data_IF_520425022043
#
_entry.id   IF_520425022043
#
_cell.length_a   1.000
_cell.length_b   1.000
_cell.length_c   1.000
_cell.angle_alpha   90.00
_cell.angle_beta   90.00
_cell.angle_gamma   90.00
#
_symmetry.space_group_name_H-M   'P 1'
#
loop_
_entity.id
_entity.type
_entity.pdbx_description
1 polymer ?
#
# COMPACT_ATOMS: atom_id res chain seq x y z
N UNK A 1 -7.84 3.99 -9.05
CA UNK A 1 -6.75 4.74 -7.88
C UNK A 1 -6.60 6.17 -7.83
N UNK A 2 -6.16 7.05 -8.42
CA UNK A 2 -5.99 8.56 -8.08
C UNK A 2 -7.14 8.91 -7.32
N UNK A 3 -7.89 8.55 -7.52
CA UNK A 3 -9.06 9.40 -6.90
C UNK A 3 -9.37 8.54 -5.56
N UNK A 4 -9.03 7.33 -5.37
CA UNK A 4 -8.48 6.42 -3.91
C UNK A 4 -7.53 7.09 -3.34
N UNK A 5 -6.14 7.17 -4.19
CA UNK A 5 -4.97 7.23 -3.24
C UNK A 5 -5.19 8.69 -2.52
N UNK A 6 -5.77 10.02 -3.59
CA UNK A 6 -6.06 11.24 -2.76
C UNK A 6 -7.23 11.71 -1.65
N UNK A 7 -8.08 10.58 -1.69
CA UNK A 7 -9.20 10.36 -0.65
C UNK A 7 -8.46 9.84 0.81
N UNK A 8 -7.91 8.30 0.61
CA UNK A 8 -6.78 7.91 1.78
C UNK A 8 -5.77 9.23 2.15
N UNK A 9 -5.28 9.38 1.20
CA UNK A 9 -4.34 10.75 1.66
C UNK A 9 -4.94 11.26 2.78
N UNK A 10 -6.15 12.30 2.27
CA UNK A 10 -6.80 13.28 2.96
C UNK A 10 -7.18 12.81 4.21
N UNK A 11 -7.23 11.47 4.27
CA UNK A 11 -8.08 11.10 5.51
C UNK A 11 -7.03 10.94 6.57
N UNK A 12 -5.87 10.46 6.45
CA UNK A 12 -4.58 10.26 6.44
C UNK A 12 -3.98 11.42 6.99
N UNK A 13 -3.83 12.36 6.43
CA UNK A 13 -3.65 13.63 6.64
C UNK A 13 -1.94 13.31 6.40
N UNK A 14 -1.70 12.97 4.88
CA UNK A 14 -0.09 12.84 4.28
C UNK A 14 -0.11 14.01 3.17
N UNK A 15 0.44 15.02 3.22
CA UNK A 15 0.31 16.04 2.21
C UNK A 15 1.57 15.09 1.37
N UNK A 16 2.06 14.74 1.61
CA UNK A 16 3.22 13.96 0.41
C UNK A 16 2.37 13.88 -0.56
N UNK A 17 3.85 13.89 -1.93
CA UNK A 17 3.54 13.82 -3.12
C UNK A 17 3.48 12.18 -3.48
N UNK A 18 2.71 11.44 -3.53
CA UNK A 18 2.58 10.18 -4.04
C UNK A 18 2.83 9.71 -5.54
N UNK A 19 3.89 9.04 -6.12
CA UNK A 19 3.76 8.56 -7.40
C UNK A 19 3.11 7.52 -7.56
N UNK A 20 2.36 6.84 -8.13
CA UNK A 20 1.96 5.68 -8.44
C UNK A 20 2.69 5.13 -9.59
N UNK A 21 3.44 3.60 -9.63
CA UNK A 21 3.88 3.46 -10.62
C UNK A 21 3.49 1.72 -11.18
N UNK A 22 2.96 1.38 -11.84
CA UNK A 22 2.59 -0.22 -12.32
C UNK A 22 4.25 -0.76 -12.97
N UNK A 23 4.21 -1.72 -12.51
CA UNK A 23 5.24 -2.63 -12.88
C UNK A 23 5.08 -4.04 -13.45
N UNK A 24 5.42 -4.64 -14.40
CA UNK A 24 5.03 -6.19 -14.96
C UNK A 24 5.90 -7.21 -13.79
N UNK A 25 6.64 -6.49 -13.08
CA UNK A 25 6.71 -7.59 -11.77
C UNK A 25 7.36 -6.89 -10.52
N UNK A 26 6.23 -7.34 -9.35
CA UNK A 26 7.40 -6.42 -7.83
C UNK A 26 7.10 -8.31 -6.87
N UNK A 27 7.78 -8.92 -6.18
CA UNK A 27 8.10 -9.56 -5.80
C UNK A 27 7.31 -9.91 -4.01
N UNK A 28 6.75 -8.24 -4.18
CA UNK A 28 6.44 -7.88 -2.71
C UNK A 28 4.75 -7.73 -2.81
N UNK A 29 4.31 -7.93 -4.23
CA UNK A 29 2.85 -6.95 -5.07
C UNK A 29 3.11 -5.63 -4.72
N UNK A 30 3.14 -4.95 -3.92
CA UNK A 30 3.48 -3.35 -3.59
C UNK A 30 4.67 -2.76 -2.61
N UNK A 31 4.71 -1.86 -3.31
CA UNK A 31 6.13 -1.33 -2.64
C UNK A 31 6.38 0.01 -2.28
N UNK A 32 6.43 0.72 -1.31
CA UNK A 32 6.70 2.21 -1.00
C UNK A 32 8.18 2.42 -0.76
N UNK A 33 8.80 3.48 -1.23
CA UNK A 33 10.18 3.56 -0.85
C UNK A 33 10.06 5.39 -1.35
N UNK A 34 10.95 5.92 -0.16
CA UNK A 34 10.95 7.47 -0.35
C UNK A 34 11.81 7.92 -1.47
N UNK A 35 11.68 9.05 -2.49
CA UNK A 35 12.22 9.83 -3.43
C UNK A 35 13.38 10.52 -2.73
N UNK A 36 14.30 11.24 -3.54
CA UNK A 36 15.15 11.86 -3.40
C UNK A 36 14.50 13.69 -3.17
N UNK A 37 13.51 13.53 -3.64
CA UNK A 37 12.93 14.65 -3.52
C UNK A 37 11.57 15.19 -2.49
N UNK A 38 11.68 14.36 -1.97
CA UNK A 38 10.55 14.05 -0.71
C UNK A 38 9.15 13.72 -1.09
N UNK A 39 8.95 12.97 -2.35
CA UNK A 39 8.32 12.19 -2.55
C UNK A 39 8.21 10.84 -2.25
N UNK A 40 6.86 10.09 -2.26
CA UNK A 40 7.17 8.58 -2.06
C UNK A 40 7.05 7.83 -3.71
N UNK A 41 7.53 6.47 -3.65
CA UNK A 41 7.17 6.09 -5.04
C UNK A 41 6.37 4.63 -4.54
N UNK A 42 4.71 4.33 -4.89
CA UNK A 42 4.64 3.16 -4.56
C UNK A 42 4.62 2.42 -5.91
N UNK A 43 4.97 1.10 -6.20
CA UNK A 43 4.89 0.41 -7.12
C UNK A 43 4.21 -0.72 -6.50
N UNK A 44 3.30 -1.02 -8.09
CA UNK A 44 2.43 -2.09 -7.99
C UNK A 44 2.79 -2.81 -9.17
N UNK A 45 2.51 -4.33 -8.56
CA UNK A 45 2.51 -5.46 -9.54
C UNK A 45 1.22 -5.29 -10.44
N UNK A 46 1.41 -5.16 -11.60
CA UNK A 46 0.33 -5.02 -12.57
C UNK A 46 -0.54 -6.24 -12.66
N UNK A 47 0.45 -7.51 -12.49
CA UNK A 47 -0.73 -8.56 -12.56
C UNK A 47 -1.21 -8.86 -11.32
N UNK A 48 -0.74 -8.93 -10.07
CA UNK A 48 -1.22 -9.06 -8.88
C UNK A 48 -2.80 -7.76 -8.78
N UNK A 49 -2.19 -6.87 -9.22
CA UNK A 49 -3.76 -5.80 -9.67
C UNK A 49 -4.81 -6.20 -9.71
N UNK A 50 -4.71 -6.93 -11.21
CA UNK A 50 -6.22 -7.40 -11.96
C UNK A 50 -6.59 -8.46 -10.89
N UNK A 51 -6.49 -8.89 -9.74
CA UNK A 51 -7.03 -9.56 -9.26
C UNK A 51 -7.43 -9.56 -7.97
N UNK A 52 -7.71 -7.86 -7.21
CA UNK A 52 -7.94 -7.33 -6.66
C UNK A 52 -9.27 -6.69 -6.70
N UNK A 53 -10.20 -6.57 -5.73
CA UNK A 53 -11.49 -5.92 -5.92
C UNK A 53 -10.94 -4.50 -5.83
N UNK A 54 -12.14 -3.79 -5.31
CA UNK A 54 -12.01 -2.38 -5.29
C UNK A 54 -11.75 -2.29 -3.63
N UNK A 55 -12.09 -2.72 -2.80
CA UNK A 55 -12.17 -2.78 -1.41
C UNK A 55 -10.29 -3.31 -1.22
N UNK A 56 -10.22 -4.62 -1.69
CA UNK A 56 -8.82 -4.86 -1.73
C UNK A 56 -7.81 -4.03 -2.53
N UNK A 57 -8.61 -3.71 -3.19
CA UNK A 57 -6.92 -2.36 -4.00
C UNK A 57 -7.37 -0.85 -2.61
N UNK A 58 -8.14 -0.60 -2.83
CA UNK A 58 -8.44 0.55 -1.53
C UNK A 58 -7.65 -0.06 0.05
N UNK A 59 -7.33 -1.32 0.17
CA UNK A 59 -6.88 -1.67 1.68
C UNK A 59 -5.53 -1.96 1.33
N UNK A 60 -4.69 -1.95 -0.15
CA UNK A 60 -4.09 -2.56 -0.40
C UNK A 60 -2.95 -0.55 -0.68
N UNK A 61 -3.57 0.52 -0.74
CA UNK A 61 -3.42 1.40 -1.20
C UNK A 61 -3.45 2.25 0.45
N UNK A 62 -4.31 1.86 1.28
CA UNK A 62 -4.53 2.56 2.39
C UNK A 62 -2.96 1.45 3.67
N UNK A 63 -2.53 0.54 3.22
CA UNK A 63 -1.88 -0.20 3.87
C UNK A 63 -0.03 0.84 3.29
N UNK A 64 0.26 0.76 2.12
CA UNK A 64 1.27 1.73 1.13
C UNK A 64 1.34 2.98 1.68
N UNK A 65 0.32 3.83 2.08
CA UNK A 65 -0.05 5.21 2.79
C UNK A 65 0.43 4.80 4.58
N UNK A 66 -0.15 3.84 5.43
CA UNK A 66 0.34 3.62 6.37
C UNK A 66 1.90 3.68 6.35
N UNK A 67 2.66 3.09 5.37
CA UNK A 67 4.61 3.05 5.49
C UNK A 67 4.77 4.60 5.35
N UNK A 68 3.80 5.47 4.60
CA UNK A 68 4.49 6.94 4.60
C UNK A 68 4.12 7.11 5.31
N UNK A 69 3.11 7.27 5.98
CA UNK A 69 2.57 8.02 7.59
C UNK A 69 3.36 7.84 8.70
N UNK A 70 4.09 6.18 8.58
CA UNK A 70 4.70 6.33 9.36
C UNK A 70 6.56 7.10 9.17
N UNK A 71 7.25 6.85 7.84
CA UNK A 71 8.01 7.41 7.45
C UNK A 71 7.81 8.92 7.89
N UNK A 72 6.84 9.87 8.31
CA UNK A 72 6.77 11.02 7.93
C UNK A 72 6.62 11.38 9.61
N UNK A 73 5.97 10.20 10.91
CA UNK A 73 5.98 10.42 11.52
C UNK A 73 6.22 9.88 13.19
N UNK A 74 6.92 8.32 12.47
CA UNK A 74 7.80 7.68 13.41
C UNK A 74 8.76 7.09 12.12
N UNK A 75 9.54 7.81 11.68
CA UNK A 75 10.77 7.26 11.25
C UNK A 75 11.79 6.03 11.75
N UNK A 76 11.78 5.75 12.40
CA UNK A 76 12.19 4.64 13.23
C UNK A 76 11.22 3.65 13.42
N UNK A 77 9.60 3.37 12.93
CA UNK A 77 9.19 2.03 13.59
C UNK A 77 8.68 1.49 12.76
N UNK A 78 9.29 1.29 11.31
CA UNK A 78 8.70 0.49 10.33
C UNK A 78 8.00 -0.34 10.04
N UNK A 79 7.11 -0.89 10.66
CA UNK A 79 7.06 -2.52 10.84
C UNK A 79 5.34 -2.46 10.35
N UNK A 80 5.29 -3.24 9.76
CA UNK A 80 3.96 -3.95 9.31
C UNK A 80 2.36 -3.92 9.43
N UNK A 81 2.66 -4.94 10.96
CA UNK A 81 1.98 -4.33 12.49
C UNK A 81 1.27 -3.01 12.32
N UNK A 82 2.36 -1.65 12.85
CA UNK A 82 2.07 -0.20 12.06
C UNK A 82 1.28 -0.02 11.26
N UNK A 83 1.97 0.34 9.84
CA UNK A 83 1.11 0.02 8.81
C UNK A 83 -0.10 -0.23 8.26
N UNK A 84 -0.78 -1.46 9.29
CA UNK A 84 -2.08 -2.17 9.67
C UNK A 84 -2.95 -1.50 10.51
N UNK A 85 -1.80 -0.63 11.27
CA UNK A 85 -3.37 -0.02 12.63
C UNK A 85 -2.97 1.49 11.76
N UNK A 86 -2.30 1.94 11.17
CA UNK A 86 -3.07 3.08 10.21
C UNK A 86 -3.61 3.30 8.98
N UNK A 87 -3.28 1.90 8.18
CA UNK A 87 -4.47 1.68 7.31
C UNK A 87 -6.21 0.90 7.93
N UNK A 88 -6.60 0.26 8.97
CA UNK A 88 -7.94 0.38 9.65
C UNK A 88 -8.24 1.51 9.62
N UNK A 89 -7.50 2.78 9.86
CA UNK A 89 -8.21 4.04 10.18
C UNK A 89 -9.15 4.54 9.15
N UNK A 90 -9.04 3.95 8.02
CA UNK A 90 -9.31 3.88 6.82
C UNK A 90 -9.97 3.17 6.10
N UNK A 91 -10.08 1.71 6.03
CA UNK A 91 -10.44 0.92 5.75
C UNK A 91 -10.91 -0.41 6.39
N UNK A 92 -11.42 -1.47 6.30
CA UNK A 92 -12.18 -1.96 7.24
C UNK A 92 -11.11 -3.54 7.38
N UNK A 93 -11.09 -3.99 8.47
CA UNK A 93 -10.04 -4.82 9.01
C UNK A 93 -10.20 -5.71 8.04
N UNK A 94 -11.71 -6.52 7.77
CA UNK A 94 -11.79 -7.48 6.51
C UNK A 94 -11.71 -7.37 5.29
N UNK A 95 -11.27 -5.88 4.66
CA UNK A 95 -10.65 -5.85 3.59
C UNK A 95 -9.58 -5.76 3.19
N UNK A 96 -8.48 -5.66 4.56
CA UNK A 96 -7.07 -5.93 4.62
C UNK A 96 -7.20 -7.84 5.00
N UNK A 97 -7.51 -8.19 5.52
CA UNK A 97 -8.01 -9.88 5.70
C UNK A 97 -7.85 -10.44 4.26
N UNK A 98 -8.71 -9.98 3.49
CA UNK A 98 -9.16 -10.24 2.36
C UNK A 98 -8.02 -10.31 1.41
N UNK A 99 -7.26 -8.92 1.27
CA UNK A 99 -5.97 -8.51 0.78
C UNK A 99 -4.88 -9.64 1.07
N UNK A 100 -4.41 -9.80 2.35
CA UNK A 100 -3.58 -10.36 3.11
C UNK A 100 -3.73 -11.75 2.21
N UNK A 101 -4.58 -12.57 2.18
CA UNK A 101 -4.98 -14.10 1.55
C UNK A 101 -4.41 -14.11 0.08
N UNK A 102 -4.69 -13.33 -0.46
CA UNK A 102 -4.26 -13.14 -2.06
C UNK A 102 -2.79 -12.73 -1.89
N UNK A 103 -1.71 -11.76 -1.28
CA UNK A 103 -0.59 -11.45 -1.17
C UNK A 103 0.34 -13.23 -0.81
N UNK A 104 -0.34 -13.68 0.06
CA UNK A 104 0.48 -14.60 0.13
C UNK A 104 0.30 -15.26 -0.70
N UNK A 105 -0.61 -15.97 -1.52
CA UNK A 105 -0.71 -16.79 -2.61
C UNK A 105 0.10 -16.43 -3.48
N UNK A 106 0.03 -14.90 -3.73
CA UNK A 106 1.06 -14.34 -4.92
C UNK A 106 2.37 -14.68 -4.77
N UNK A 107 2.94 -14.20 -3.55
CA UNK A 107 4.02 -14.09 -2.99
C UNK A 107 4.81 -15.90 -3.25
N UNK A 108 3.90 -17.08 -2.48
CA UNK A 108 4.15 -18.35 -2.62
C UNK A 108 4.42 -18.88 -4.43
N UNK A 109 3.23 -18.08 -4.86
CA UNK A 109 3.78 -18.97 -7.22
C UNK A 109 4.80 -17.85 -7.36
N UNK A 110 5.43 -16.97 -7.04
CA UNK A 110 6.44 -16.51 -7.61
C UNK A 110 7.82 -17.12 -6.70
N UNK A 111 7.66 -17.89 -5.75
CA UNK A 111 8.60 -18.57 -5.16
C UNK A 111 9.10 -19.97 -5.71
N UNK A 112 7.87 -20.64 -6.43
CA UNK A 112 7.99 -21.86 -7.00
C UNK A 112 8.54 -21.38 -8.57
#
# INVERSE_FOLDING_TARGET
MTQILDGLKQQLGIPQTIILQLVDTNTRAFSVQPDTHGAFLVKIDAHFLLHLDDEETKAAMAHELGHVWIYTHHPFLHTEALANEIAVRVVSRQALQKLYSKVWQFETSIAD
#
